data_IF_339195876961
#
_entry.id   IF_339195876961
#
_cell.length_a   1.000
_cell.length_b   1.000
_cell.length_c   1.000
_cell.angle_alpha   90.00
_cell.angle_beta   90.00
_cell.angle_gamma   90.00
#
_symmetry.space_group_name_H-M   'P 1'
#
loop_
_entity.id
_entity.type
_entity.pdbx_description
1 polymer ?
#
# COMPACT_ATOMS: atom_id res chain seq x y z
N UNK A 1 -7.78 -20.84 2.23
CA UNK A 1 -7.77 -21.83 1.27
C UNK A 1 -6.11 -22.29 1.32
N UNK A 2 -4.83 -21.57 1.28
CA UNK A 2 -3.72 -22.54 1.60
C UNK A 2 -3.49 -23.30 3.38
N UNK A 3 -4.55 -22.54 4.13
CA UNK A 3 -4.49 -22.95 5.86
C UNK A 3 -5.07 -24.39 5.64
N UNK A 4 -6.17 -24.85 4.40
CA UNK A 4 -7.49 -25.49 4.37
C UNK A 4 -6.73 -26.59 3.58
N UNK A 5 -5.44 -26.72 3.14
CA UNK A 5 -5.18 -27.43 2.06
C UNK A 5 -5.89 -27.34 0.64
N UNK A 6 -6.40 -26.26 0.46
CA UNK A 6 -7.61 -26.00 -0.91
C UNK A 6 -6.64 -25.45 -2.12
N UNK A 7 -5.41 -24.90 -1.92
CA UNK A 7 -4.57 -24.60 -2.73
C UNK A 7 -4.03 -25.68 -4.08
N UNK A 8 -3.69 -26.96 -2.75
CA UNK A 8 -3.14 -28.28 -3.78
C UNK A 8 -4.03 -28.65 -4.27
N UNK A 9 -5.55 -28.77 -4.17
CA UNK A 9 -7.10 -28.95 -5.06
C UNK A 9 -6.99 -28.24 -6.27
N UNK A 10 -6.58 -27.40 -6.61
CA UNK A 10 -6.75 -26.42 -7.48
C UNK A 10 -7.76 -25.01 -7.30
N UNK A 11 -8.26 -25.04 -5.58
CA UNK A 11 -8.84 -23.79 -5.54
C UNK A 11 -7.90 -22.66 -4.78
N UNK A 12 -8.08 -21.70 -6.05
CA UNK A 12 -7.46 -20.34 -5.65
C UNK A 12 -8.12 -19.33 -6.05
N UNK A 13 -7.98 -18.12 -5.51
CA UNK A 13 -8.48 -16.92 -5.95
C UNK A 13 -7.91 -15.69 -7.00
N UNK A 14 -8.48 -15.56 -7.81
CA UNK A 14 -8.23 -14.65 -8.69
C UNK A 14 -8.84 -13.57 -9.07
N UNK A 15 -8.44 -12.47 -8.88
CA UNK A 15 -9.43 -10.79 -8.95
C UNK A 15 -9.60 -10.53 -10.20
N UNK A 16 -11.24 -10.22 -10.30
CA UNK A 16 -11.38 -9.85 -12.20
C UNK A 16 -11.56 -8.70 -11.44
N UNK A 17 -11.35 -8.10 -12.55
CA UNK A 17 -11.87 -6.31 -12.92
C UNK A 17 -13.40 -6.06 -12.68
N UNK A 18 -14.36 -5.87 -12.21
CA UNK A 18 -15.73 -5.51 -12.61
C UNK A 18 -15.99 -4.14 -12.85
N UNK A 19 -16.38 -3.73 -14.31
CA UNK A 19 -16.47 -2.92 -14.62
C UNK A 19 -17.91 -2.34 -15.42
N UNK A 20 -18.73 -1.21 -15.28
CA UNK A 20 -19.49 -1.02 -16.19
C UNK A 20 -18.89 -1.05 -17.38
N UNK A 21 -19.99 -1.26 -18.47
CA UNK A 21 -19.74 -0.53 -19.91
C UNK A 21 -19.29 0.39 -20.40
N UNK A 22 -18.08 0.79 -20.79
CA UNK A 22 -17.38 2.42 -21.12
C UNK A 22 -17.16 2.96 -19.93
N UNK A 23 -16.45 2.11 -19.02
CA UNK A 23 -16.02 3.27 -18.04
C UNK A 23 -14.32 1.90 -17.54
N UNK A 24 -13.82 3.00 -17.16
CA UNK A 24 -12.32 1.83 -16.84
C UNK A 24 -12.20 1.45 -15.08
N UNK A 25 -11.71 0.62 -15.04
CA UNK A 25 -11.30 0.10 -13.99
C UNK A 25 -10.80 0.98 -12.61
N UNK A 26 -11.59 1.55 -11.65
CA UNK A 26 -10.97 2.75 -11.18
C UNK A 26 -10.53 1.79 -9.59
N UNK A 27 -9.13 1.42 -9.96
CA UNK A 27 -8.66 0.94 -9.03
C UNK A 27 -7.76 2.00 -8.14
N UNK A 28 -7.96 2.79 -7.26
CA UNK A 28 -7.55 3.68 -6.74
C UNK A 28 -6.75 3.31 -5.40
N UNK A 29 -4.89 3.03 -6.32
CA UNK A 29 -4.10 3.15 -5.24
C UNK A 29 -3.21 4.81 -5.57
N UNK A 30 -3.72 5.71 -4.67
CA UNK A 30 -3.21 6.91 -4.42
C UNK A 30 -1.67 7.03 -4.07
N UNK A 31 -1.01 7.06 -4.62
CA UNK A 31 0.53 7.00 -4.36
C UNK A 31 0.77 7.73 -2.92
N UNK A 32 0.95 7.12 -2.30
CA UNK A 32 1.33 7.86 -1.03
C UNK A 32 1.97 9.03 -0.59
N UNK A 33 1.22 9.91 -0.14
CA UNK A 33 1.11 11.53 0.52
C UNK A 33 2.69 11.32 1.61
N UNK A 34 3.76 12.06 1.88
CA UNK A 34 4.94 11.79 2.45
C UNK A 34 4.37 11.41 3.86
N UNK A 35 4.47 9.97 4.24
CA UNK A 35 4.31 10.13 5.43
C UNK A 35 5.37 10.27 7.10
N UNK A 36 4.90 10.75 7.37
CA UNK A 36 4.89 11.42 8.98
C UNK A 36 4.98 10.72 10.34
N UNK A 37 4.36 9.54 10.10
CA UNK A 37 3.63 8.36 10.84
C UNK A 37 5.26 7.75 11.64
N UNK A 38 6.31 7.31 10.82
CA UNK A 38 7.45 6.90 10.58
C UNK A 38 8.26 7.45 10.28
N UNK A 39 9.62 7.20 11.36
CA UNK A 39 10.99 7.57 11.04
C UNK A 39 12.05 7.04 11.65
N UNK A 40 13.28 7.61 11.35
CA UNK A 40 14.59 7.70 12.45
C UNK A 40 14.96 8.94 13.22
N UNK A 41 14.95 8.72 14.38
CA UNK A 41 15.47 9.38 15.23
C UNK A 41 16.54 9.56 15.67
N UNK A 42 17.28 10.47 15.62
CA UNK A 42 19.07 10.31 16.21
C UNK A 42 18.15 10.88 17.97
N UNK A 43 18.79 10.00 19.62
CA UNK A 43 18.51 11.07 20.80
C UNK A 43 19.34 11.87 21.07
N UNK A 44 19.63 12.65 22.20
CA UNK A 44 20.33 12.87 22.74
C UNK A 44 21.51 12.44 23.60
N UNK A 45 21.17 10.82 23.40
CA UNK A 45 22.53 9.97 24.02
C UNK A 45 23.12 9.30 23.29
N UNK A 46 23.41 9.66 21.67
CA UNK A 46 24.29 9.68 20.61
C UNK A 46 25.43 10.38 21.15
N UNK A 47 26.42 9.81 21.27
CA UNK A 47 28.19 10.43 20.90
C UNK A 47 28.26 11.15 19.65
N UNK A 48 27.66 10.09 18.84
CA UNK A 48 28.25 10.65 17.18
C UNK A 48 27.37 10.58 16.59
N UNK A 49 26.53 11.63 16.18
CA UNK A 49 25.33 11.93 15.37
C UNK A 49 25.87 12.01 13.85
N UNK A 50 26.83 12.34 13.61
CA UNK A 50 27.49 12.13 12.15
C UNK A 50 27.88 11.40 11.55
N UNK A 51 28.41 10.21 12.34
CA UNK A 51 28.47 8.33 12.21
C UNK A 51 27.14 7.93 12.26
N UNK A 52 26.03 8.06 13.27
CA UNK A 52 24.95 7.92 13.26
C UNK A 52 24.24 8.06 11.42
N UNK A 53 24.07 9.38 11.15
CA UNK A 53 23.44 9.95 10.05
C UNK A 53 23.99 9.45 8.93
N UNK A 54 25.23 9.22 8.90
CA UNK A 54 26.05 8.53 7.87
C UNK A 54 25.85 6.45 7.87
N UNK A 55 25.69 6.12 8.68
CA UNK A 55 25.21 4.80 8.55
C UNK A 55 23.67 4.65 7.90
N UNK A 56 22.84 5.66 8.29
CA UNK A 56 21.67 5.54 8.01
C UNK A 56 21.71 6.03 6.45
N UNK A 57 22.38 7.29 6.22
CA UNK A 57 22.81 7.29 4.51
C UNK A 57 22.94 6.12 3.37
N UNK A 58 24.15 5.30 4.35
CA UNK A 58 25.08 4.23 3.72
C UNK A 58 23.33 3.22 3.23
N UNK A 59 22.75 2.66 4.27
CA UNK A 59 21.45 2.18 4.19
C UNK A 59 20.83 2.02 3.03
N UNK A 60 20.89 3.23 2.47
CA UNK A 60 20.16 3.64 1.14
C UNK A 60 21.08 3.81 -0.11
N UNK A 61 22.16 3.13 0.22
CA UNK A 61 23.14 2.95 -1.22
C UNK A 61 22.64 1.86 -1.87
N UNK A 62 21.99 2.29 -2.99
CA UNK A 62 21.85 0.82 -4.08
C UNK A 62 22.49 -0.60 -4.12
N UNK A 63 23.59 -1.30 -3.82
CA UNK A 63 24.22 -1.88 -3.50
C UNK A 63 24.09 -2.61 -2.36
N UNK A 64 23.92 -1.90 -0.88
CA UNK A 64 23.63 -2.30 0.21
C UNK A 64 21.95 -2.52 0.24
N UNK A 65 21.44 -1.96 0.13
CA UNK A 65 20.14 -2.13 -0.40
C UNK A 65 19.70 -3.24 -1.20
N UNK A 66 20.45 -3.77 -1.91
CA UNK A 66 20.50 -4.77 -2.82
C UNK A 66 20.59 -5.80 -2.16
N UNK A 67 21.59 -5.74 -1.09
CA UNK A 67 22.27 -7.02 -0.28
C UNK A 67 21.22 -7.33 0.65
N UNK A 68 20.57 -6.11 1.47
CA UNK A 68 19.17 -6.39 2.64
C UNK A 68 18.58 -7.43 1.56
N UNK A 69 17.87 -7.10 0.48
CA UNK A 69 16.73 -7.61 0.29
C UNK A 69 16.36 -9.11 -0.97
N UNK A 70 17.35 -8.56 -1.74
CA UNK A 70 17.65 -9.59 -2.22
C UNK A 70 18.90 -9.87 -1.90
N UNK A 71 19.71 -10.09 -1.39
CA UNK A 71 20.86 -10.94 -0.93
C UNK A 71 22.17 -11.00 -1.75
N UNK A 72 22.86 -11.87 -1.79
CA UNK A 72 24.12 -12.22 -2.32
C UNK A 72 23.91 -12.98 -3.61
N UNK A 73 23.91 -12.34 -4.90
CA UNK A 73 24.16 -12.43 -6.10
C UNK A 73 24.47 -14.21 -6.34
N UNK A 74 24.28 -15.52 -7.15
CA UNK A 74 24.54 -15.97 -7.31
C UNK A 74 24.39 -17.36 -6.34
N UNK A 75 23.95 -16.96 -4.81
CA UNK A 75 23.81 -17.63 -3.51
C UNK A 75 22.02 -17.15 -3.16
N UNK A 76 21.68 -16.21 -3.38
CA UNK A 76 20.32 -15.67 -2.93
C UNK A 76 19.46 -15.35 -4.17
N UNK A 77 20.00 -15.38 -5.08
CA UNK A 77 19.21 -14.74 -6.78
C UNK A 77 20.19 -14.71 -7.35
N UNK A 78 19.83 -14.64 -8.53
CA UNK A 78 19.68 -14.86 -9.85
C UNK A 78 19.91 -13.36 -10.83
N UNK A 79 20.50 -13.44 -11.71
CA UNK A 79 20.43 -12.05 -12.58
C UNK A 79 20.50 -12.84 -14.62
N UNK A 80 19.34 -12.76 -15.11
CA UNK A 80 19.47 -12.91 -16.29
C UNK A 80 20.70 -12.21 -17.49
N UNK A 81 20.31 -12.53 -18.85
CA UNK A 81 20.49 -11.86 -19.88
C UNK A 81 20.18 -10.30 -20.04
N UNK A 82 19.36 -10.32 -19.48
CA UNK A 82 18.83 -8.57 -19.70
C UNK A 82 19.32 -8.11 -18.43
N UNK A 83 19.91 -8.47 -17.31
CA UNK A 83 20.06 -7.76 -16.31
C UNK A 83 18.97 -7.99 -15.31
N UNK A 84 18.36 -8.48 -15.19
CA UNK A 84 16.54 -8.86 -14.60
C UNK A 84 17.02 -10.14 -13.13
N UNK A 85 16.91 -9.70 -12.28
CA UNK A 85 16.72 -10.42 -11.01
C UNK A 85 15.57 -11.10 -10.95
N UNK A 86 16.13 -12.27 -10.77
CA UNK A 86 15.46 -13.43 -10.26
C UNK A 86 15.86 -14.49 -9.46
N UNK A 87 14.64 -15.23 -9.01
CA UNK A 87 15.19 -16.92 -8.09
C UNK A 87 14.57 -17.43 -8.91
N UNK A 88 15.82 -18.66 -8.71
CA UNK A 88 15.41 -20.13 -8.39
C UNK A 88 14.45 -20.24 -7.97
N UNK A 89 13.63 -21.78 -8.26
CA UNK A 89 12.66 -22.30 -7.20
C UNK A 89 12.83 -22.81 -5.83
N UNK A 90 14.39 -23.03 -5.72
CA UNK A 90 15.18 -23.60 -4.86
C UNK A 90 15.14 -22.51 -3.65
N UNK A 91 15.92 -21.01 -4.69
CA UNK A 91 16.39 -20.13 -3.75
C UNK A 91 14.91 -19.07 -3.37
N UNK A 92 13.74 -19.19 -3.75
CA UNK A 92 12.56 -18.78 -3.42
C UNK A 92 12.30 -19.24 -2.16
N UNK A 93 12.03 -20.61 -2.73
CA UNK A 93 11.80 -21.31 -1.18
C UNK A 93 12.74 -21.51 0.01
N UNK A 94 14.14 -21.20 0.00
CA UNK A 94 14.76 -20.63 1.00
C UNK A 94 14.69 -19.69 1.56
N UNK A 95 14.03 -18.37 0.49
CA UNK A 95 13.93 -16.90 1.09
C UNK A 95 13.01 -16.79 1.48
N UNK A 96 11.91 -17.99 1.64
CA UNK A 96 10.46 -18.23 2.08
C UNK A 96 10.98 -18.53 3.67
N UNK A 97 12.08 -19.24 4.20
CA UNK A 97 12.63 -19.86 5.29
C UNK A 97 12.58 -18.63 6.26
N UNK A 98 11.80 -18.22 7.44
CA UNK A 98 12.18 -17.63 8.49
C UNK A 98 13.64 -17.69 9.17
N UNK A 99 14.59 -18.77 9.37
CA UNK A 99 15.62 -18.81 9.76
C UNK A 99 16.46 -18.33 8.23
N UNK A 100 16.76 -18.87 7.12
CA UNK A 100 17.06 -18.82 6.34
C UNK A 100 17.12 -17.49 6.28
N UNK A 101 16.31 -15.93 6.32
CA UNK A 101 16.05 -14.56 6.20
C UNK A 101 16.66 -14.01 6.66
N UNK A 102 16.72 -14.49 8.59
CA UNK A 102 17.40 -14.24 9.29
C UNK A 102 18.56 -14.16 9.20
N UNK A 103 19.66 -14.63 8.76
CA UNK A 103 20.88 -15.37 8.95
C UNK A 103 21.69 -15.05 7.43
N UNK A 104 20.61 -14.53 5.63
CA UNK A 104 21.19 -14.35 5.27
C UNK A 104 20.72 -12.65 4.40
N UNK A 105 19.49 -12.46 4.96
CA UNK A 105 18.93 -10.97 4.64
C UNK A 105 18.93 -10.27 5.77
N UNK A 106 18.49 -8.89 5.64
CA UNK A 106 18.22 -8.04 7.00
C UNK A 106 16.95 -7.67 6.81
N UNK A 107 16.28 -8.35 8.39
CA UNK A 107 15.16 -8.51 8.28
C UNK A 107 14.49 -8.08 8.90
N UNK A 108 15.24 -6.55 9.36
CA UNK A 108 15.17 -5.44 10.02
C UNK A 108 14.53 -4.48 8.83
N UNK A 109 12.71 -4.54 9.13
CA UNK A 109 11.98 -3.94 8.44
C UNK A 109 11.96 -2.00 8.57
N UNK A 110 12.41 -1.95 9.72
CA UNK A 110 12.54 -0.35 9.84
C UNK A 110 13.73 0.88 9.71
N UNK A 111 14.45 -0.25 9.30
CA UNK A 111 15.77 0.98 8.60
C UNK A 111 15.09 1.32 7.04
N UNK A 112 15.64 2.69 6.90
CA UNK A 112 15.46 3.22 5.58
C UNK A 112 15.26 2.19 4.36
N UNK A 113 14.00 2.05 3.85
CA UNK A 113 14.17 1.32 2.34
C UNK A 113 13.80 1.97 1.34
N UNK A 114 13.82 1.41 0.01
CA UNK A 114 12.81 2.09 -1.58
C UNK A 114 12.15 1.27 -1.63
N UNK A 115 10.99 1.43 -2.08
CA UNK A 115 10.18 0.76 -3.01
C UNK A 115 10.16 1.25 -4.47
N UNK A 116 9.55 0.36 -5.20
CA UNK A 116 9.27 1.14 -6.55
C UNK A 116 9.92 0.08 -7.34
N UNK A 117 11.01 0.79 -8.46
CA UNK A 117 11.79 0.33 -9.34
C UNK A 117 13.48 0.53 -8.68
N UNK A 118 14.19 -0.11 -9.01
CA UNK A 118 15.75 0.41 -8.91
C UNK A 118 16.40 1.20 -9.48
N UNK A 119 17.39 2.24 -9.65
CA UNK A 119 18.42 3.03 -10.35
C UNK A 119 18.75 2.29 -11.57
N UNK A 120 18.85 1.40 -12.03
CA UNK A 120 18.95 0.67 -12.82
C UNK A 120 17.68 0.45 -14.54
N UNK A 121 16.62 0.91 -13.39
CA UNK A 121 15.58 0.83 -14.30
C UNK A 121 14.35 -0.51 -14.79
N UNK A 122 15.47 -1.33 -14.35
CA UNK A 122 14.44 -2.93 -14.83
C UNK A 122 14.56 -3.46 -13.38
N UNK A 123 14.88 -3.81 -12.31
CA UNK A 123 14.76 -4.51 -10.86
C UNK A 123 14.22 -3.19 -10.17
N UNK A 124 13.18 -4.33 -9.50
CA UNK A 124 12.41 -4.05 -8.04
C UNK A 124 13.28 -3.56 -7.19
N UNK A 125 13.43 -2.81 -6.30
CA UNK A 125 14.15 -2.57 -5.07
C UNK A 125 13.88 -3.66 -4.38
N UNK A 126 13.04 -4.48 -4.15
CA UNK A 126 12.91 -5.23 -3.72
C UNK A 126 12.15 -6.94 -3.74
N UNK A 127 12.18 -7.66 -3.92
CA UNK A 127 11.62 -8.99 -4.54
C UNK A 127 10.02 -8.89 -5.01
N UNK A 128 9.76 -8.83 -3.53
CA UNK A 128 8.04 -8.44 -3.94
C UNK A 128 7.33 -7.25 -4.68
N UNK A 129 7.72 -6.75 -4.84
CA UNK A 129 7.74 -5.64 -6.20
C UNK A 129 8.46 -6.22 -7.34
N UNK A 130 9.23 -7.25 -7.90
CA UNK A 130 9.16 -7.96 -8.67
C UNK A 130 8.38 -8.71 -9.74
N UNK A 131 8.16 -8.39 -10.88
CA UNK A 131 6.69 -9.02 -11.28
C UNK A 131 7.05 -10.63 -11.73
N UNK A 132 8.13 -11.17 -12.15
CA UNK A 132 8.63 -12.51 -12.03
C UNK A 132 8.70 -12.95 -11.08
N UNK A 133 9.21 -12.48 -9.98
CA UNK A 133 9.06 -13.24 -8.74
C UNK A 133 7.91 -13.59 -8.33
N UNK A 134 6.98 -12.61 -8.49
CA UNK A 134 5.02 -12.57 -8.01
C UNK A 134 5.09 -13.90 -8.88
N UNK A 135 5.20 -14.09 -10.13
CA UNK A 135 4.18 -14.32 -11.12
C UNK A 135 5.04 -16.10 -11.07
N UNK A 136 6.32 -16.28 -10.69
CA UNK A 136 6.82 -17.35 -11.00
C UNK A 136 6.52 -18.27 -9.24
N UNK A 137 6.54 -17.27 -8.76
CA UNK A 137 5.61 -17.78 -7.29
C UNK A 137 4.38 -18.38 -6.90
N UNK A 138 3.47 -18.04 -8.47
CA UNK A 138 2.29 -18.48 -8.21
C UNK A 138 1.44 -20.05 -8.43
N UNK A 139 0.67 -20.51 -7.62
CA UNK A 139 0.44 -21.90 -8.35
C UNK A 139 0.10 -22.10 -10.13
N UNK A 140 0.42 -23.13 -10.51
CA UNK A 140 0.03 -23.21 -12.10
C UNK A 140 -1.11 -23.38 -12.27
N UNK A 141 -2.52 -23.64 -11.56
CA UNK A 141 -3.29 -23.08 -12.02
C UNK A 141 -3.86 -21.58 -12.26
N UNK A 142 -3.17 -21.01 -11.43
CA UNK A 142 -2.99 -19.52 -11.34
C UNK A 142 -2.38 -19.06 -12.17
N UNK A 143 -1.34 -19.31 -12.50
CA UNK A 143 -0.12 -18.78 -13.70
C UNK A 143 -1.28 -19.18 -14.97
N UNK A 144 -1.74 -20.21 -14.92
CA UNK A 144 -2.32 -20.61 -16.48
C UNK A 144 -3.52 -19.41 -16.53
N UNK A 145 -4.43 -18.68 -15.28
CA UNK A 145 -5.33 -17.90 -15.40
C UNK A 145 -4.80 -16.59 -15.70
N UNK A 146 -3.68 -15.99 -15.34
CA UNK A 146 -2.82 -14.87 -15.64
C UNK A 146 -2.76 -15.28 -17.33
N UNK A 147 -1.63 -16.60 -17.58
CA UNK A 147 -1.32 -15.97 -19.19
C UNK A 147 -2.71 -15.99 -19.88
N UNK A 148 -3.66 -16.67 -19.59
CA UNK A 148 -5.24 -16.89 -20.32
C UNK A 148 -5.55 -15.42 -20.26
N UNK A 149 -5.25 -14.10 -19.43
CA UNK A 149 -5.54 -12.79 -19.28
C UNK A 149 -4.53 -12.10 -20.15
N UNK A 150 -3.39 -12.89 -20.38
CA UNK A 150 -2.01 -11.81 -20.84
C UNK A 150 -1.69 -11.15 -20.00
N UNK A 151 -1.47 -11.20 -18.82
CA UNK A 151 -1.21 -10.46 -17.63
C UNK A 151 0.03 -11.44 -17.17
N UNK A 152 1.13 -10.76 -15.69
CA UNK A 152 1.68 -11.25 -15.19
C UNK A 152 1.72 -10.82 -13.70
N UNK A 153 0.64 -10.00 -13.72
CA UNK A 153 0.69 -9.40 -11.80
C UNK A 153 -1.08 -8.76 -11.65
N UNK A 154 -1.43 -8.97 -10.48
CA UNK A 154 -2.54 -8.37 -10.11
C UNK A 154 -2.99 -6.38 -11.04
N UNK A 155 -1.67 -5.96 -10.63
CA UNK A 155 -1.54 -4.70 -11.34
C UNK A 155 -1.93 -4.44 -12.61
N UNK A 156 -1.59 -5.34 -13.09
CA UNK A 156 -1.77 -5.42 -14.85
C UNK A 156 -3.19 -6.33 -14.93
N UNK A 157 -3.91 -7.07 -14.01
CA UNK A 157 -5.03 -7.06 -14.68
C UNK A 157 -6.38 -6.27 -14.09
N UNK A 158 -5.87 -5.79 -12.71
CA UNK A 158 -7.00 -4.96 -12.37
C UNK A 158 -6.52 -3.08 -13.08
N UNK A 159 -5.75 -2.99 -13.92
CA UNK A 159 -5.32 -1.58 -14.37
C UNK A 159 -4.41 -1.11 -13.56
N UNK A 160 -4.18 -0.18 -13.79
CA UNK A 160 -2.93 0.64 -13.67
C UNK A 160 -3.35 2.11 -12.52
N UNK A 161 -2.56 2.34 -11.38
CA UNK A 161 -2.67 3.31 -10.80
C UNK A 161 -3.47 5.16 -11.58
N UNK A 162 -4.40 5.40 -11.38
CA UNK A 162 -4.83 6.70 -11.49
C UNK A 162 -3.72 7.73 -11.07
N UNK A 163 -3.31 8.81 -12.29
CA UNK A 163 -2.73 9.34 -11.09
C UNK A 163 -3.41 10.08 -10.59
N UNK A 164 -2.37 11.09 -8.95
CA UNK A 164 -3.25 11.57 -8.25
C UNK A 164 -3.89 13.17 -8.74
N UNK A 165 -5.59 12.34 -8.13
CA UNK A 165 -6.56 13.56 -7.78
C UNK A 165 -6.29 14.74 -7.12
N UNK A 166 -7.58 15.56 -7.26
CA UNK A 166 -7.46 17.04 -6.64
C UNK A 166 -7.34 16.76 -4.59
N UNK A 167 -7.60 14.99 -4.50
CA UNK A 167 -7.74 14.55 -3.11
C UNK A 167 -6.38 14.44 -2.99
N UNK A 168 -5.57 14.26 -3.67
CA UNK A 168 -4.39 13.79 -3.12
C UNK A 168 -3.87 14.11 -2.15
N UNK A 169 -3.76 15.63 -1.71
CA UNK A 169 -2.58 16.07 -0.57
C UNK A 169 -3.45 15.73 0.77
N UNK A 170 -4.89 14.65 0.72
CA UNK A 170 -6.01 14.97 2.00
C UNK A 170 -5.80 13.05 1.87
N UNK A 171 -5.06 12.41 1.07
CA UNK A 171 -5.47 11.06 1.26
C UNK A 171 -5.35 10.66 2.81
N UNK A 172 -4.37 10.54 3.47
CA UNK A 172 -4.58 10.09 4.51
C UNK A 172 -4.57 11.07 5.90
N UNK A 173 -5.81 12.24 5.92
CA UNK A 173 -5.99 13.05 6.76
C UNK A 173 -7.00 12.42 7.76
N UNK A 174 -7.54 11.48 7.16
CA UNK A 174 -9.08 11.43 8.10
C UNK A 174 -8.47 10.43 9.34
N UNK A 175 -7.35 9.97 9.17
CA UNK A 175 -6.06 9.35 10.24
C UNK A 175 -6.33 9.95 11.36
N UNK A 176 -5.87 11.53 11.23
CA UNK A 176 -5.69 12.58 12.08
C UNK A 176 -6.95 13.29 12.89
N UNK A 177 -8.23 12.93 12.67
CA UNK A 177 -9.51 13.04 13.49
C UNK A 177 -9.88 12.67 14.80
N UNK A 178 -9.48 13.58 15.59
CA UNK A 178 -9.71 13.00 17.04
C UNK A 178 -10.94 14.10 17.30
N UNK A 179 -11.57 13.40 18.65
CA UNK A 179 -12.83 14.55 18.98
C UNK A 179 -12.32 15.73 19.75
N UNK A 180 -10.83 15.86 19.99
CA UNK A 180 -10.44 17.31 20.54
C UNK A 180 -10.73 18.60 19.64
N UNK A 181 -11.49 18.29 18.53
CA UNK A 181 -11.88 19.27 17.69
C UNK A 181 -13.29 19.17 17.30
N UNK A 182 -13.90 20.27 16.90
CA UNK A 182 -15.30 20.01 16.51
C UNK A 182 -15.55 19.00 15.12
N UNK A 183 -14.49 19.15 13.77
CA UNK A 183 -14.44 18.69 13.15
C UNK A 183 -14.26 16.64 12.76
N UNK A 184 -13.37 16.79 14.27
CA UNK A 184 -13.29 15.10 14.64
C UNK A 184 -14.28 15.02 15.48
N UNK A 185 -14.86 15.35 16.06
CA UNK A 185 -16.42 15.14 16.84
C UNK A 185 -16.99 14.72 16.10
N UNK A 186 -17.28 15.68 15.00
CA UNK A 186 -18.73 15.36 13.57
C UNK A 186 -17.87 13.91 12.76
N UNK A 187 -16.92 14.33 12.37
CA UNK A 187 -16.36 13.08 12.05
C UNK A 187 -16.57 11.89 12.97
N UNK A 188 -16.79 11.13 14.00
CA UNK A 188 -16.45 10.27 14.35
C UNK A 188 -18.84 9.76 14.50
N UNK A 189 -19.09 11.05 15.07
CA UNK A 189 -20.62 10.79 14.84
C UNK A 189 -21.35 10.46 13.91
N UNK A 190 -20.64 10.64 13.09
CA UNK A 190 -21.30 10.64 11.25
C UNK A 190 -20.55 9.21 11.24
N UNK A 191 -19.72 8.81 11.50
CA UNK A 191 -19.14 6.96 11.71
C UNK A 191 -20.36 6.48 12.80
N UNK A 192 -20.80 6.88 13.70
CA UNK A 192 -21.67 6.00 14.54
C UNK A 192 -22.94 5.79 13.49
N UNK A 193 -23.52 7.33 13.61
CA UNK A 193 -24.97 7.50 12.30
C UNK A 193 -24.43 6.28 11.04
N UNK A 194 -23.55 6.22 10.91
CA UNK A 194 -23.89 5.61 9.66
C UNK A 194 -23.32 3.89 10.06
N UNK A 195 -22.65 3.54 10.97
CA UNK A 195 -22.56 2.34 11.00
C UNK A 195 -24.26 1.93 11.88
N UNK A 196 -25.05 2.58 12.55
CA UNK A 196 -26.03 2.12 12.63
C UNK A 196 -27.33 2.14 11.80
N UNK A 197 -27.30 3.12 10.94
CA UNK A 197 -28.78 3.14 10.53
C UNK A 197 -28.28 2.92 8.84
N UNK A 198 -27.68 2.96 8.33
CA UNK A 198 -27.05 2.50 6.94
C UNK A 198 -27.65 1.03 6.79
N UNK A 199 -27.19 0.11 7.16
CA UNK A 199 -27.65 -1.21 7.47
C UNK A 199 -29.66 -1.48 7.03
N UNK A 200 -30.40 -0.68 7.96
CA UNK A 200 -31.38 -0.37 8.65
C UNK A 200 -32.44 0.29 7.34
N UNK A 201 -31.38 1.27 6.38
CA UNK A 201 -32.02 1.42 5.65
C UNK A 201 -32.16 0.71 4.15
N UNK A 202 -30.75 0.24 4.15
CA UNK A 202 -30.48 -1.06 3.23
C UNK A 202 -31.91 -2.11 2.89
N UNK A 203 -32.40 -2.62 4.09
CA UNK A 203 -33.19 -3.66 4.77
C UNK A 203 -34.59 -2.84 4.86
N UNK A 204 -35.09 -1.77 4.68
CA UNK A 204 -35.83 -0.77 4.93
C UNK A 204 -37.30 -1.53 3.79
N UNK A 205 -38.76 -1.61 4.19
CA UNK A 205 -39.28 -1.52 3.42
C UNK A 205 -40.23 -0.33 2.21
N UNK A 206 -39.68 0.56 3.45
CA UNK A 206 -40.01 2.52 2.73
C UNK A 206 -38.21 2.79 2.69
N UNK A 207 -38.15 2.60 1.66
CA UNK A 207 -36.93 3.38 1.63
C UNK A 207 -36.53 4.93 1.82
N UNK A 208 -37.44 5.67 1.19
CA UNK A 208 -37.49 7.33 1.07
C UNK A 208 -37.66 7.51 2.81
N UNK A 209 -38.75 6.47 3.56
CA UNK A 209 -38.66 7.14 4.99
C UNK A 209 -37.37 6.93 5.57
N UNK A 210 -36.87 6.28 5.40
CA UNK A 210 -35.79 5.27 5.60
C UNK A 210 -34.35 5.86 5.77
N UNK A 211 -34.66 6.46 4.49
CA UNK A 211 -33.22 7.64 3.99
C UNK A 211 -33.31 8.98 4.99
N UNK A 212 -34.29 9.61 4.83
CA UNK A 212 -35.04 10.72 5.28
C UNK A 212 -34.25 10.22 7.06
N UNK A 213 -35.19 9.69 7.41
CA UNK A 213 -34.38 9.71 9.41
C UNK A 213 -32.87 9.60 9.16
N UNK A 214 -32.13 8.52 8.07
CA UNK A 214 -30.54 8.67 8.17
C UNK A 214 -30.05 10.28 7.92
N UNK A 215 -30.86 10.67 7.12
CA UNK A 215 -29.88 11.78 6.82
C UNK A 215 -30.31 13.22 7.87
N UNK A 216 -31.76 13.08 8.49
CA UNK A 216 -31.84 13.80 9.72
C UNK A 216 -30.54 13.59 10.61
N UNK A 217 -30.39 12.22 11.20
CA UNK A 217 -29.47 11.94 12.28
C UNK A 217 -28.03 12.54 11.79
N UNK A 218 -27.76 11.91 10.06
CA UNK A 218 -26.44 12.73 9.80
C UNK A 218 -26.13 14.04 9.90
N UNK A 219 -27.65 14.40 9.49
CA UNK A 219 -27.03 16.18 9.35
C UNK A 219 -26.99 16.59 10.88
N UNK A 220 -28.05 16.11 11.85
CA UNK A 220 -27.34 16.54 13.21
C UNK A 220 -26.29 16.16 13.75
N UNK A 221 -25.43 15.58 13.66
CA UNK A 221 -23.63 15.56 13.72
C UNK A 221 -23.01 16.71 13.02
N UNK A 222 -23.53 17.54 12.64
CA UNK A 222 -22.65 18.63 12.18
C UNK A 222 -21.41 18.73 11.36
N UNK A 223 -22.19 18.07 10.11
CA UNK A 223 -20.99 17.57 8.65
C UNK A 223 -20.08 18.70 8.55
N UNK A 224 -20.84 19.80 8.69
CA UNK A 224 -20.46 21.27 8.09
C UNK A 224 -18.18 21.75 8.85
N UNK A 225 -18.93 21.21 10.29
CA UNK A 225 -17.30 21.03 11.29
C UNK A 225 -16.38 20.52 10.96
N UNK A 226 -16.79 19.24 10.23
CA UNK A 226 -15.79 18.76 9.54
C UNK A 226 -15.43 18.64 8.25
N UNK A 227 -16.02 18.95 7.31
CA UNK A 227 -16.09 20.23 5.95
C UNK A 227 -15.28 21.02 6.27
N UNK A 228 -15.16 22.01 7.22
CA UNK A 228 -14.15 23.19 7.35
C UNK A 228 -12.55 23.20 8.11
N UNK A 229 -12.91 21.63 8.80
CA UNK A 229 -11.13 21.67 8.89
C UNK A 229 -10.98 20.87 7.89
N UNK A 230 -11.48 20.40 7.31
CA UNK A 230 -10.74 19.33 6.14
C UNK A 230 -10.30 20.52 5.24
N UNK A 231 -11.33 21.73 4.99
CA UNK A 231 -10.77 22.27 3.68
C UNK A 231 -9.23 23.51 4.32
N UNK A 232 -9.43 23.59 5.82
CA UNK A 232 -8.53 24.45 6.37
C UNK A 232 -7.39 23.70 6.64
N UNK A 233 -7.10 22.64 6.24
CA UNK A 233 -5.96 21.85 6.05
C UNK A 233 -5.36 21.11 4.84
N UNK A 234 -6.60 21.51 3.85
CA UNK A 234 -6.54 20.97 2.36
C UNK A 234 -5.00 22.55 1.82
N UNK A 235 -5.60 23.77 2.40
CA UNK A 235 -5.40 24.99 1.90
C UNK A 235 -3.51 25.02 2.30
N UNK A 236 -4.13 24.68 3.76
CA UNK A 236 -2.07 24.82 4.28
C UNK A 236 -1.52 23.57 3.59
N UNK A 237 -1.71 22.20 3.23
CA UNK A 237 -0.83 21.85 2.61
C UNK A 237 -0.65 22.07 1.08
N UNK A 238 -1.79 22.65 0.10
CA UNK A 238 -1.52 23.32 -0.89
C UNK A 238 -0.55 24.12 -1.23
N UNK A 239 -0.64 25.41 0.25
CA UNK A 239 0.46 26.13 0.32
C UNK A 239 1.58 25.84 0.96
N UNK A 240 1.62 24.85 1.53
CA UNK A 240 3.55 23.85 1.31
C UNK A 240 3.67 23.80 0.28
N UNK A 241 2.84 22.83 -0.78
CA UNK A 241 3.03 22.33 -1.84
C UNK A 241 3.97 23.27 -3.13
N UNK A 242 3.27 24.75 -2.84
CA UNK A 242 3.82 25.77 -3.85
C UNK A 242 5.36 25.73 -3.49
N UNK A 243 5.29 25.71 -2.54
CA UNK A 243 6.94 26.25 -1.57
C UNK A 243 7.93 25.26 -2.48
N UNK A 244 7.84 24.54 -3.13
CA UNK A 244 8.32 23.03 -3.32
C UNK A 244 8.61 22.97 -4.97
N UNK A 245 7.68 23.81 -5.54
CA UNK A 245 8.04 24.29 -7.10
C UNK A 245 8.67 25.37 -7.53
#
# INVERSE_FOLDING_TARGET
IKQAGLAEQGCDYIPVPVTIDGRDNQWHNAGGAFNEATGLAVTTACDDVDAAMKFVNDLLDQDIHNLRFWGVKGTDYEVDENGEFYRTADERKQASDTAYKASHLCSYSYFPQYNGTSDDGINANKPDGQAREFYDGLNSDVQEAFDAYGVKTYVEMLGTNDAPGDWYPMWSYSNNFNTSTPGGVAWTKIGEVKHEQLPQVVMAKNFDKAWDTYMDAYNACNPQDFLDELQTELDKRLEQAAKFK
#
